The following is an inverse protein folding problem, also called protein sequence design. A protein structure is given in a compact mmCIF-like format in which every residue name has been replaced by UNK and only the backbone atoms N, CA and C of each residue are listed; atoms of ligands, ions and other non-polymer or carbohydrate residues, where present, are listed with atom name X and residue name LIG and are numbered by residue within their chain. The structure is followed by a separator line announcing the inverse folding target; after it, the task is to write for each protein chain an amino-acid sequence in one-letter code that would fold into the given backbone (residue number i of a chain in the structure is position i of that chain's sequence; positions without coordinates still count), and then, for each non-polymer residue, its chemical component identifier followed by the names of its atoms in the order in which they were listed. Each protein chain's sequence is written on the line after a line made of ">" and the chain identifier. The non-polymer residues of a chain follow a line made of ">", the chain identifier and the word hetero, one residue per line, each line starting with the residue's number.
data_IF_835679442517
#
_entry.id   IF_835679442517
#
_cell.length_a   1.000
_cell.length_b   1.000
_cell.length_c   1.000
_cell.angle_alpha   90.00
_cell.angle_beta   90.00
_cell.angle_gamma   90.00
#
_symmetry.space_group_name_H-M   'P 1'
#
loop_
_entity.id
_entity.type
_entity.pdbx_description
1 polymer ?
#
# COMPACT_ATOMS: atom_id res chain seq x y z
N UNK A 1 5.17 -8.73 -20.41
CA UNK A 1 4.54 -7.96 -19.15
C UNK A 1 4.48 -6.10 -19.66
N UNK A 2 3.44 -5.95 -19.12
CA UNK A 2 2.88 -4.38 -19.72
C UNK A 2 4.18 -3.26 -19.22
N UNK A 3 4.51 -2.23 -19.76
CA UNK A 3 5.65 -1.40 -18.99
C UNK A 3 4.93 -0.86 -17.82
N UNK A 4 3.33 -0.66 -17.27
CA UNK A 4 3.54 0.18 -16.31
C UNK A 4 3.27 -1.05 -14.84
N UNK A 5 3.19 -2.08 -15.72
CA UNK A 5 3.11 -3.51 -14.58
C UNK A 5 4.63 -3.62 -13.95
N UNK A 6 5.34 -3.61 -15.16
CA UNK A 6 6.94 -3.71 -14.35
C UNK A 6 7.29 -2.77 -13.73
N UNK A 7 7.07 -1.22 -14.25
CA UNK A 7 7.42 -0.05 -13.28
C UNK A 7 6.81 -0.19 -12.03
N UNK A 8 5.46 -0.44 -11.71
CA UNK A 8 4.68 -0.88 -10.69
C UNK A 8 5.48 -2.18 -9.31
N UNK A 9 5.96 -3.21 -10.24
CA UNK A 9 6.52 -4.06 -9.57
C UNK A 9 7.85 -4.01 -8.88
N UNK A 10 8.48 -3.11 -9.82
CA UNK A 10 9.77 -2.58 -9.44
C UNK A 10 10.17 -1.15 -8.08
N UNK A 11 9.05 -0.40 -8.20
CA UNK A 11 8.47 0.74 -7.31
C UNK A 11 8.13 -0.22 -6.22
N UNK A 12 7.13 -0.68 -6.12
CA UNK A 12 6.72 -2.03 -4.69
C UNK A 12 7.83 -2.45 -3.88
N UNK A 13 8.68 -3.42 -4.90
CA UNK A 13 9.85 -3.75 -4.09
C UNK A 13 10.67 -2.73 -3.47
N UNK A 14 10.56 -1.51 -3.81
CA UNK A 14 11.76 -0.18 -3.24
C UNK A 14 11.14 0.06 -1.99
N UNK A 15 9.93 0.18 -1.93
CA UNK A 15 9.30 0.44 -0.87
C UNK A 15 9.43 0.11 0.61
N UNK A 16 9.75 0.58 1.64
CA UNK A 16 9.90 0.09 2.95
C UNK A 16 9.49 0.83 3.91
N UNK A 17 8.41 0.65 4.43
CA UNK A 17 7.18 1.07 5.50
C UNK A 17 6.12 0.43 5.96
N UNK A 18 5.89 0.87 7.50
CA UNK A 18 5.39 0.12 7.99
C UNK A 18 3.72 0.15 7.30
N UNK A 19 3.22 1.82 6.78
CA UNK A 19 2.15 2.30 6.48
C UNK A 19 1.92 1.61 4.79
N UNK A 20 2.53 1.04 4.20
CA UNK A 20 2.15 0.31 3.13
C UNK A 20 2.91 -1.14 2.82
N UNK A 21 1.75 -1.47 2.21
CA UNK A 21 1.98 -3.13 1.76
C UNK A 21 3.35 -3.86 1.42
N UNK A 22 3.83 -4.91 2.47
CA UNK A 22 5.14 -5.10 1.77
C UNK A 22 4.57 -5.94 0.84
N UNK A 23 5.63 -5.59 -0.51
CA UNK A 23 5.98 -6.41 -1.45
C UNK A 23 7.45 -7.61 -1.04
N UNK A 24 6.40 -8.88 -1.30
CA UNK A 24 7.53 -9.97 -0.96
C UNK A 24 8.10 -10.76 -2.28
N UNK A 25 7.52 -10.96 -3.10
CA UNK A 25 8.10 -11.80 -4.26
C UNK A 25 7.05 -11.57 -5.76
N UNK A 26 7.86 -11.65 -7.09
CA UNK A 26 7.05 -12.15 -8.09
C UNK A 26 7.23 -13.82 -8.50
N UNK A 27 5.82 -14.39 -8.88
CA UNK A 27 5.99 -15.62 -9.47
C UNK A 27 5.73 -15.54 -11.05
N UNK A 28 6.02 -16.31 -11.41
CA UNK A 28 5.96 -16.53 -13.24
C UNK A 28 5.40 -18.02 -13.65
N UNK A 29 3.88 -18.64 -13.76
CA UNK A 29 3.70 -19.60 -14.50
C UNK A 29 3.58 -19.65 -16.44
N UNK A 30 3.32 -20.30 -16.64
CA UNK A 30 2.75 -20.47 -17.85
C UNK A 30 1.77 -19.06 -18.91
N UNK A 31 0.67 -19.22 -17.74
CA UNK A 31 -0.05 -18.52 -17.74
C UNK A 31 -0.30 -17.22 -17.08
N UNK A 32 0.04 -16.80 -16.38
CA UNK A 32 -0.07 -15.72 -14.78
C UNK A 32 0.92 -15.21 -14.72
N UNK A 33 1.02 -13.91 -14.31
CA UNK A 33 2.34 -13.26 -13.39
C UNK A 33 1.39 -13.32 -11.57
N UNK A 34 1.95 -13.52 -10.51
CA UNK A 34 2.01 -14.15 -9.79
C UNK A 34 2.58 -12.24 -9.17
N UNK A 35 1.76 -11.36 -8.04
CA UNK A 35 2.54 -10.40 -7.33
C UNK A 35 2.13 -11.03 -5.89
N UNK A 36 3.53 -11.34 -5.46
CA UNK A 36 2.93 -11.74 -3.66
C UNK A 36 3.08 -10.69 -2.80
N UNK A 37 2.39 -10.18 -1.88
CA UNK A 37 2.26 -9.27 -0.98
C UNK A 37 1.87 -9.86 0.63
N UNK A 38 2.39 -8.97 1.59
CA UNK A 38 1.86 -8.92 2.79
C UNK A 38 0.49 -8.39 2.84
N UNK A 39 -0.34 -9.82 3.68
CA UNK A 39 -1.91 -9.79 4.14
C UNK A 39 -2.50 -8.99 4.83
N UNK A 40 -2.74 -7.87 4.15
CA UNK A 40 -3.66 -7.19 5.72
C UNK A 40 -5.42 -7.67 5.98
N UNK A 41 -5.03 -8.43 7.15
CA UNK A 41 -6.49 -8.86 7.11
C UNK A 41 -7.54 -8.32 7.36
N UNK A 42 -7.41 -6.90 7.96
CA UNK A 42 -8.40 -5.66 8.70
C UNK A 42 -9.77 -4.83 7.69
N UNK A 43 -9.72 -5.39 6.17
CA UNK A 43 -10.46 -4.42 5.25
C UNK A 43 -10.19 -3.39 4.90
N UNK A 44 -11.05 -2.72 4.33
CA UNK A 44 -10.93 -1.31 3.94
C UNK A 44 -11.20 -0.21 5.02
N UNK A 45 -10.35 0.72 5.16
CA UNK A 45 -10.94 1.73 5.70
C UNK A 45 -11.78 2.43 5.19
N UNK A 46 -12.28 2.66 4.04
CA UNK A 46 -13.62 3.10 4.11
C UNK A 46 -14.74 2.46 4.24
N UNK A 47 -14.52 1.06 4.46
CA UNK A 47 -16.22 0.23 5.17
C UNK A 47 -15.78 0.35 6.19
N UNK A 48 -14.96 0.70 7.33
CA UNK A 48 -15.17 1.00 8.75
C UNK A 48 -15.25 2.18 9.09
N UNK A 49 -15.17 3.46 7.81
CA UNK A 49 -15.84 4.70 7.93
C UNK A 49 -17.66 4.87 8.04
N UNK A 50 -17.52 4.16 7.08
CA UNK A 50 -19.04 4.14 6.86
C UNK A 50 -19.71 2.99 7.74
N UNK A 51 -19.49 2.04 8.25
CA UNK A 51 -20.10 1.62 9.31
C UNK A 51 -19.59 2.14 10.59
N UNK A 52 -18.92 3.26 11.25
CA UNK A 52 -19.47 4.19 12.36
C UNK A 52 -20.32 5.06 11.84
N UNK A 53 -20.85 5.88 10.50
CA UNK A 53 -20.98 6.44 10.17
C UNK A 53 -20.28 7.84 9.81
N UNK A 54 -19.14 8.18 10.95
CA UNK A 54 -17.80 8.90 10.99
C UNK A 54 -17.33 8.77 11.66
N UNK A 55 -15.65 9.14 11.61
CA UNK A 55 -15.05 9.31 12.97
C UNK A 55 -14.68 10.10 13.67
N UNK A 56 -14.38 10.15 14.77
CA UNK A 56 -13.92 11.45 15.56
C UNK A 56 -12.61 12.29 14.98
N UNK A 57 -12.62 13.00 15.25
CA UNK A 57 -11.40 13.91 15.14
C UNK A 57 -9.67 13.20 15.61
N UNK A 58 -10.37 12.78 16.86
CA UNK A 58 -8.94 12.06 17.20
C UNK A 58 -8.53 10.56 16.32
N UNK A 59 -9.45 9.51 15.78
CA UNK A 59 -9.50 8.88 15.47
C UNK A 59 -9.48 9.07 13.83
N UNK A 60 -9.48 9.99 13.22
CA UNK A 60 -9.18 10.65 11.61
C UNK A 60 -8.27 10.98 11.68
N UNK A 61 -7.19 11.91 12.93
CA UNK A 61 -6.05 12.22 12.80
C UNK A 61 -4.81 11.19 12.79
N UNK A 62 -5.49 10.04 13.78
CA UNK A 62 -4.17 8.70 14.02
C UNK A 62 -4.38 8.16 12.25
N UNK A 63 -5.55 7.99 11.66
CA UNK A 63 -5.23 7.40 9.99
C UNK A 63 -4.50 8.22 9.54
N UNK A 64 -5.00 9.79 9.18
CA UNK A 64 -4.30 10.55 8.96
C UNK A 64 -2.85 10.36 8.65
N UNK A 65 -2.35 10.73 10.20
CA UNK A 65 -0.90 10.73 10.38
C UNK A 65 -0.38 9.49 9.77
N UNK A 66 -0.87 8.39 9.90
CA UNK A 66 -0.20 6.88 8.96
C UNK A 66 -0.16 6.98 7.57
N UNK A 67 -1.51 7.44 7.54
CA UNK A 67 -1.69 7.90 5.69
C UNK A 67 -0.29 8.75 4.64
N UNK A 68 -0.10 10.52 5.83
CA UNK A 68 0.67 11.06 5.38
C UNK A 68 2.36 10.37 5.71
N UNK A 69 2.29 9.63 6.98
CA UNK A 69 3.55 8.91 7.21
C UNK A 69 4.11 8.44 5.55
N UNK A 70 3.11 7.32 5.12
CA UNK A 70 3.61 6.27 4.01
C UNK A 70 3.73 7.37 2.85
N UNK A 71 2.34 8.42 2.56
CA UNK A 71 2.51 9.13 1.74
C UNK A 71 4.38 9.99 1.45
N UNK A 72 4.70 10.72 2.65
CA UNK A 72 5.87 10.96 2.72
C UNK A 72 7.19 10.09 2.41
N UNK A 73 7.41 9.12 2.68
CA UNK A 73 8.41 8.20 2.70
C UNK A 73 8.17 8.01 0.80
N UNK A 74 6.76 7.76 0.30
CA UNK A 74 7.24 7.47 -1.25
C UNK A 74 7.99 8.86 -1.74
N UNK A 75 7.22 10.02 -1.19
CA UNK A 75 7.61 11.11 -1.68
C UNK A 75 9.73 11.45 -1.82
N UNK A 76 9.87 10.73 -0.39
CA UNK A 76 11.44 10.73 -0.52
C UNK A 76 12.20 10.09 -1.30
N UNK A 77 10.93 8.54 -1.68
CA UNK A 77 11.86 7.73 -3.03
C UNK A 77 11.91 8.28 -3.80
N UNK A 78 11.34 9.43 -4.24
CA UNK A 78 11.34 9.67 -5.73
C UNK A 78 12.45 10.66 -6.29
N UNK A 79 13.54 10.79 -5.32
CA UNK A 79 14.77 11.86 -5.56
C UNK A 79 16.44 10.92 -5.54
N UNK A 80 15.44 10.11 -6.55
CA UNK A 80 16.68 9.39 -7.22
C UNK A 80 16.58 9.37 -8.67
#
# INVERSE_FOLDING_TARGET
>A
IDENVAREIINHRSLRHPNIIRFKEVVLTPTHLGIVMEYAAGGELFERICNAGRFSEDEARYFFQQLISGVSYCHSMVNL
#
